data_IF_007367446515
#
_entry.id   IF_007367446515
#
_cell.length_a   1.000
_cell.length_b   1.000
_cell.length_c   1.000
_cell.angle_alpha   90.00
_cell.angle_beta   90.00
_cell.angle_gamma   90.00
#
_symmetry.space_group_name_H-M   'P 1'
#
loop_
_entity.id
_entity.type
_entity.pdbx_description
1 polymer ?
#
# COMPACT_ATOMS: atom_id res chain seq x y z
N UNK A 1 7.70 12.22 5.64
CA UNK A 1 6.41 11.36 4.64
C UNK A 1 5.15 12.46 5.09
N UNK A 2 5.03 12.89 6.39
CA UNK A 2 3.83 13.81 6.90
C UNK A 2 3.99 14.92 6.21
N UNK A 3 4.89 15.44 5.46
CA UNK A 3 4.83 16.41 4.83
C UNK A 3 4.30 16.76 3.62
N UNK A 4 5.46 15.63 3.03
CA UNK A 4 4.03 15.08 1.45
C UNK A 4 2.96 14.85 1.86
N UNK A 5 2.14 13.97 2.48
CA UNK A 5 1.14 13.71 2.85
C UNK A 5 0.32 14.90 2.71
N UNK A 6 0.55 15.49 3.69
CA UNK A 6 0.21 17.33 3.55
C UNK A 6 -0.25 17.96 2.14
N UNK A 7 1.16 17.74 1.55
CA UNK A 7 1.62 18.38 0.29
C UNK A 7 0.14 17.52 -0.77
N UNK A 8 0.05 16.00 -0.25
CA UNK A 8 -0.93 15.85 -1.57
C UNK A 8 -2.71 15.61 -1.41
N UNK A 9 -2.64 16.16 0.12
CA UNK A 9 -4.14 16.63 0.04
C UNK A 9 -4.79 18.06 -0.51
N UNK A 10 -3.27 18.79 -0.59
CA UNK A 10 -3.37 20.05 -1.08
C UNK A 10 -3.16 20.14 -2.85
N UNK A 11 -2.46 19.40 -3.47
CA UNK A 11 -2.52 19.78 -4.50
C UNK A 11 -2.93 18.02 -5.66
N UNK A 12 -3.17 16.83 -4.84
CA UNK A 12 -3.45 15.51 -5.77
C UNK A 12 -2.23 15.00 -6.11
N UNK A 13 -0.98 15.62 -5.65
CA UNK A 13 0.23 15.15 -6.35
C UNK A 13 0.82 13.44 -5.23
N UNK A 14 0.88 12.72 -5.29
CA UNK A 14 1.17 11.77 -5.03
C UNK A 14 2.57 11.85 -4.52
N UNK A 15 2.92 11.32 -3.40
CA UNK A 15 4.52 10.86 -3.26
C UNK A 15 4.56 9.11 -3.06
N UNK A 16 5.96 8.78 -3.34
CA UNK A 16 6.10 7.07 -2.92
C UNK A 16 7.49 7.33 -2.26
N UNK A 17 7.64 6.64 -1.25
CA UNK A 17 8.93 6.56 -0.84
C UNK A 17 9.87 4.86 -0.52
N UNK A 18 10.47 4.76 -0.26
CA UNK A 18 10.97 3.59 -0.55
C UNK A 18 12.28 3.54 0.83
N UNK A 19 12.33 2.32 1.78
CA UNK A 19 13.82 2.21 2.73
C UNK A 19 14.57 1.25 1.37
N UNK A 20 16.03 1.71 1.25
CA UNK A 20 16.43 0.82 0.39
C UNK A 20 16.85 -0.41 1.18
N UNK A 21 17.72 -1.17 0.17
CA UNK A 21 18.65 -2.46 0.95
C UNK A 21 19.78 -1.76 1.92
N UNK A 22 20.38 -0.70 1.67
CA UNK A 22 21.80 0.26 2.38
C UNK A 22 21.23 0.80 3.44
N UNK A 23 19.88 1.06 3.42
CA UNK A 23 19.36 2.00 4.79
C UNK A 23 18.61 3.40 4.33
N UNK A 24 19.31 3.48 2.83
CA UNK A 24 19.18 4.54 2.20
C UNK A 24 17.34 5.14 1.90
N UNK A 25 17.32 6.28 2.12
CA UNK A 25 15.94 6.95 2.03
C UNK A 25 15.63 7.15 0.34
N UNK A 26 14.67 6.64 -0.36
CA UNK A 26 14.42 7.78 -1.53
C UNK A 26 13.13 7.98 -1.64
N UNK A 27 12.75 8.94 -2.36
CA UNK A 27 11.31 9.61 -2.08
C UNK A 27 11.41 10.49 -3.84
N UNK A 28 9.88 9.37 -4.50
CA UNK A 28 9.45 10.07 -5.50
C UNK A 28 8.71 11.06 -5.88
N UNK A 29 7.89 11.48 -6.57
CA UNK A 29 6.71 12.51 -6.73
C UNK A 29 6.36 11.60 -7.91
N UNK A 30 5.14 11.51 -7.55
CA UNK A 30 3.74 10.91 -8.66
C UNK A 30 3.49 11.54 -10.12
N UNK A 31 2.99 11.40 -11.25
CA UNK A 31 2.11 12.21 -11.65
C UNK A 31 0.59 12.37 -10.81
N UNK A 32 -0.07 13.20 -11.08
CA UNK A 32 -1.14 13.95 -10.47
C UNK A 32 -1.85 12.26 -11.20
N UNK A 33 -2.66 11.51 -10.21
CA UNK A 33 -3.68 10.36 -9.90
C UNK A 33 -2.81 9.48 -10.50
N UNK A 34 -1.22 8.98 -10.36
CA UNK A 34 -0.31 7.72 -11.16
C UNK A 34 1.23 8.04 -10.67
N UNK A 35 1.24 6.82 -9.75
CA UNK A 35 2.56 6.43 -9.76
C UNK A 35 3.34 5.42 -11.07
N UNK A 36 4.04 5.91 -12.02
CA UNK A 36 4.71 4.63 -12.78
C UNK A 36 6.02 4.94 -12.53
N UNK A 37 6.85 4.15 -11.27
CA UNK A 37 8.02 4.40 -11.09
C UNK A 37 8.93 2.87 -11.16
N UNK A 38 9.56 2.39 -11.96
CA UNK A 38 10.82 1.39 -11.52
C UNK A 38 11.06 1.22 -10.21
N UNK A 39 10.78 -0.19 -9.61
CA UNK A 39 10.22 -0.17 -8.02
C UNK A 39 12.01 -0.49 -8.24
N UNK A 40 12.87 0.03 -7.08
CA UNK A 40 14.07 -0.18 -6.70
C UNK A 40 13.93 -1.82 -6.03
N UNK A 41 15.10 -2.08 -5.46
CA UNK A 41 15.49 -2.68 -4.69
C UNK A 41 15.22 -2.54 -3.34
N UNK A 42 14.38 -3.06 -2.68
CA UNK A 42 13.82 -1.97 -1.45
C UNK A 42 13.44 -2.91 -0.09
N UNK A 43 13.22 -2.55 0.68
CA UNK A 43 12.55 -3.83 2.74
C UNK A 43 11.17 -3.15 2.34
N UNK A 44 10.66 -1.53 2.22
CA UNK A 44 9.91 -1.33 2.45
C UNK A 44 9.39 0.17 1.54
N UNK A 45 7.98 0.12 1.59
CA UNK A 45 7.72 1.17 0.54
C UNK A 45 6.26 2.05 1.09
N UNK A 46 6.26 3.11 0.82
CA UNK A 46 4.89 3.80 1.55
C UNK A 46 4.36 4.69 0.65
N UNK A 47 3.69 5.36 -0.16
CA UNK A 47 3.06 6.08 -0.57
C UNK A 47 2.18 7.07 -0.32
N UNK A 48 1.11 8.05 -0.68
CA UNK A 48 0.33 9.04 0.26
C UNK A 48 -0.43 9.24 -0.90
N UNK A 49 -1.84 9.09 -0.16
CA UNK A 49 -3.32 9.14 -1.22
C UNK A 49 -4.03 10.63 -0.52
N UNK A 50 -4.66 11.08 -1.78
CA UNK A 50 -5.63 12.48 -1.50
C UNK A 50 -6.61 11.98 -1.47
N UNK A 51 -7.22 11.59 0.02
CA UNK A 51 -8.05 11.73 0.76
C UNK A 51 -8.52 9.61 1.23
N UNK A 52 -8.89 9.07 1.05
CA UNK A 52 -9.30 7.53 1.72
C UNK A 52 -8.13 6.78 2.01
N UNK A 53 -7.49 6.64 2.91
CA UNK A 53 -6.84 5.80 2.99
C UNK A 53 -6.21 4.62 2.94
N UNK A 54 -6.70 3.66 2.59
CA UNK A 54 -6.86 2.17 2.31
C UNK A 54 -6.34 2.04 0.58
N UNK A 55 -5.58 0.94 0.34
CA UNK A 55 -4.95 0.60 -0.64
C UNK A 55 -6.25 0.37 -1.73
N UNK A 56 -5.88 0.90 -2.57
CA UNK A 56 -6.77 0.66 -4.21
C UNK A 56 -6.78 -1.06 -4.54
N UNK A 57 -6.97 -1.25 -5.51
CA UNK A 57 -6.82 -2.82 -6.46
C UNK A 57 -5.47 -2.41 -7.34
N UNK A 58 -5.23 -1.34 -7.60
CA UNK A 58 -4.03 -0.84 -8.19
C UNK A 58 -2.96 -1.06 -7.01
N UNK A 59 -3.02 -0.43 -6.12
CA UNK A 59 -2.09 -0.51 -4.98
C UNK A 59 -1.26 -1.75 -4.26
N UNK A 60 -2.81 -2.27 -4.16
CA UNK A 60 -2.95 -3.95 -3.69
C UNK A 60 -2.05 -4.76 -5.14
N UNK A 61 -1.94 -4.63 -6.32
CA UNK A 61 -1.44 -5.26 -7.34
C UNK A 61 0.11 -5.34 -7.30
N UNK A 62 0.09 -3.74 -7.01
CA UNK A 62 2.11 -3.19 -6.86
C UNK A 62 2.34 -3.86 -5.24
N UNK A 63 1.61 -4.43 -4.53
CA UNK A 63 1.70 -4.56 -3.20
C UNK A 63 2.16 -6.49 -3.36
N UNK A 64 1.81 -6.94 -4.11
CA UNK A 64 2.07 -8.77 -4.50
C UNK A 64 3.19 -8.31 -5.25
N UNK A 65 3.76 -7.61 -6.56
CA UNK A 65 4.96 -7.73 -6.83
C UNK A 65 6.10 -7.08 -5.86
N UNK A 66 6.01 -5.96 -5.04
CA UNK A 66 6.79 -5.90 -4.31
C UNK A 66 7.15 -7.26 -2.95
N UNK A 67 6.23 -7.70 -2.56
CA UNK A 67 6.27 -8.97 -1.71
C UNK A 67 6.67 -10.03 -2.40
N UNK A 68 6.43 -10.00 -3.45
CA UNK A 68 7.23 -11.14 -4.38
C UNK A 68 8.72 -10.78 -4.78
N UNK A 69 9.15 -9.57 -4.99
CA UNK A 69 10.73 -9.11 -4.61
C UNK A 69 11.08 -8.94 -3.28
N UNK A 70 10.76 -9.65 -2.45
CA UNK A 70 11.36 -9.58 -1.41
C UNK A 70 10.83 -8.34 0.06
N UNK A 71 9.99 -6.96 -0.42
CA UNK A 71 9.74 -6.24 0.24
C UNK A 71 9.42 -6.99 1.84
N UNK A 72 9.04 -6.20 2.61
CA UNK A 72 8.34 -6.56 4.42
C UNK A 72 7.26 -6.03 4.33
N UNK A 73 6.75 -4.57 3.79
CA UNK A 73 6.18 -3.70 4.17
C UNK A 73 5.96 -2.97 3.14
N UNK A 74 4.20 -2.62 2.86
CA UNK A 74 3.36 -1.78 2.12
C UNK A 74 2.52 -0.77 2.38
N UNK A 75 2.57 0.58 2.35
CA UNK A 75 1.69 1.46 3.20
C UNK A 75 1.33 2.13 2.64
N UNK A 76 0.04 2.79 2.79
CA UNK A 76 -0.57 3.98 2.09
C UNK A 76 -0.94 4.93 3.18
N UNK A 77 -0.45 6.29 3.24
CA UNK A 77 -0.71 7.46 4.60
C UNK A 77 -1.26 8.89 3.83
N UNK A 78 -2.28 9.17 4.64
CA UNK A 78 -2.31 10.45 4.57
C UNK A 78 -2.01 11.53 5.87
N UNK A 79 -2.47 12.30 6.28
CA UNK A 79 -2.02 13.18 6.88
C UNK A 79 -2.70 12.52 8.69
N UNK A 80 -3.78 12.17 8.83
CA UNK A 80 -4.94 11.32 9.72
C UNK A 80 -4.41 9.60 10.18
N UNK A 81 -4.10 9.26 8.61
CA UNK A 81 -4.07 7.52 8.96
C UNK A 81 -3.08 6.85 7.87
N UNK A 82 -2.65 5.70 8.80
CA UNK A 82 -1.49 5.22 7.88
C UNK A 82 -2.10 2.99 7.81
N UNK A 83 -2.81 3.08 6.74
CA UNK A 83 -2.74 1.27 6.26
C UNK A 83 -1.76 0.90 5.78
N UNK A 84 -1.10 0.10 6.31
CA UNK A 84 -0.11 -0.90 6.26
C UNK A 84 -0.52 -2.56 6.35
N UNK A 85 -0.07 -3.02 5.30
CA UNK A 85 0.45 -4.65 4.93
C UNK A 85 2.03 -4.76 5.26
N UNK A 86 2.28 -5.96 6.31
CA UNK A 86 3.16 -6.13 6.38
C UNK A 86 3.19 -7.54 6.57
N UNK A 87 4.56 -8.02 6.12
CA UNK A 87 4.79 -9.95 5.90
C UNK A 87 4.98 -9.73 7.96
N UNK A 88 4.55 -11.18 7.96
CA UNK A 88 4.96 -12.59 9.35
C UNK A 88 6.17 -13.30 8.98
N UNK A 89 5.95 -13.34 8.17
CA UNK A 89 6.78 -14.50 7.21
C UNK A 89 6.82 -14.63 5.93
N UNK A 90 6.92 -15.57 5.16
CA UNK A 90 7.51 -15.80 4.31
C UNK A 90 6.08 -15.37 3.35
N UNK A 91 6.35 -15.16 2.06
CA UNK A 91 5.07 -14.57 0.81
C UNK A 91 5.59 -15.84 0.16
N UNK A 92 3.77 -16.80 0.74
CA UNK A 92 3.19 -17.96 -0.56
C UNK A 92 2.51 -17.77 -1.39
N UNK A 93 2.12 -19.02 -1.93
CA UNK A 93 0.78 -19.10 -2.94
C UNK A 93 -0.50 -18.74 -2.22
N UNK A 94 -0.55 -19.09 -1.09
CA UNK A 94 -1.34 -18.77 -0.03
C UNK A 94 -1.89 -17.31 0.07
N UNK A 95 -1.07 -16.78 0.25
CA UNK A 95 -1.07 -15.06 0.87
C UNK A 95 -1.18 -14.26 -0.47
N UNK A 96 -0.91 -14.90 -1.92
CA UNK A 96 -0.88 -13.86 -2.63
C UNK A 96 -2.54 -14.63 -3.56
N UNK A 97 -2.97 -15.66 -3.14
CA UNK A 97 -4.06 -15.89 -3.39
C UNK A 97 -5.35 -14.85 -2.94
N UNK A 98 -5.11 -15.15 -1.51
CA UNK A 98 -6.09 -14.09 -0.32
C UNK A 98 -5.50 -12.64 -0.82
N UNK A 99 -4.61 -12.02 -1.21
CA UNK A 99 -4.32 -10.85 -1.74
C UNK A 99 -4.81 -10.09 -2.93
N UNK A 100 -4.80 -11.33 -3.72
CA UNK A 100 -5.87 -11.71 -5.32
C UNK A 100 -7.16 -11.32 -4.53
N UNK A 101 -7.55 -11.94 -4.24
CA UNK A 101 -9.25 -11.69 -3.36
C UNK A 101 -9.22 -10.95 -3.61
N UNK A 102 -8.89 -10.02 -2.30
CA UNK A 102 -8.76 -8.63 -1.82
C UNK A 102 -9.05 -7.43 -2.85
N UNK A 103 -7.71 -7.75 -3.63
CA UNK A 103 -7.65 -6.80 -4.88
C UNK A 103 -8.96 -6.98 -5.80
N UNK A 104 -9.77 -8.42 -5.82
CA UNK A 104 -10.95 -8.35 -6.84
C UNK A 104 -12.04 -7.91 -6.27
N UNK A 105 -12.01 -7.92 -4.55
CA UNK A 105 -13.51 -7.37 -3.85
C UNK A 105 -13.02 -5.79 -4.12
N UNK A 106 -11.87 -5.50 -3.81
CA UNK A 106 -11.74 -3.55 -3.80
C UNK A 106 -12.17 -3.27 -4.94
N UNK A 107 -11.61 -3.76 -5.92
CA UNK A 107 -12.03 -3.01 -7.61
C UNK A 107 -13.09 -3.24 -7.89
N UNK A 108 -14.33 -3.93 -7.13
CA UNK A 108 -15.67 -4.24 -7.11
C UNK A 108 -16.63 -3.25 -5.92
N UNK A 109 -16.10 -2.96 -5.38
CA UNK A 109 -16.48 -2.18 -4.05
C UNK A 109 -17.14 -0.70 -4.88
N UNK A 110 -18.65 -0.77 -4.35
CA UNK A 110 -18.93 0.91 -4.57
C UNK A 110 -18.86 1.70 -3.23
N UNK A 111 -19.27 0.93 -2.37
CA UNK A 111 -19.38 1.85 -1.10
C UNK A 111 -18.26 1.23 0.12
N UNK A 112 -18.07 2.21 1.27
CA UNK A 112 -17.23 2.13 2.46
C UNK A 112 -17.55 0.91 2.40
N UNK A 113 -18.62 0.21 3.17
CA UNK A 113 -18.85 -0.58 3.78
C UNK A 113 -18.89 -2.01 3.26
N UNK A 114 -18.46 -2.25 1.49
CA UNK A 114 -17.59 -2.91 0.91
C UNK A 114 -16.08 -3.19 0.65
N UNK A 115 -15.70 -2.44 0.80
CA UNK A 115 -14.08 -2.33 1.52
C UNK A 115 -14.29 -2.73 2.50
N UNK A 116 -14.52 -2.52 3.54
CA UNK A 116 -14.65 -2.85 5.34
C UNK A 116 -15.26 -4.34 5.28
N UNK A 117 -15.71 -5.13 4.30
CA UNK A 117 -16.06 -6.58 4.13
C UNK A 117 -15.04 -7.38 3.54
N UNK A 118 -14.61 -6.53 2.55
CA UNK A 118 -13.34 -7.09 1.96
C UNK A 118 -11.77 -7.33 2.90
N UNK A 119 -11.64 -5.99 3.45
CA UNK A 119 -10.74 -6.47 4.38
C UNK A 119 -10.86 -6.79 5.95
N UNK A 120 -11.81 -7.34 6.14
CA UNK A 120 -12.35 -7.63 7.21
C UNK A 120 -12.76 -9.51 7.07
N UNK A 121 -12.29 -10.01 5.71
CA UNK A 121 -12.37 -10.81 5.18
C UNK A 121 -10.96 -11.60 4.77
N UNK A 122 -9.95 -10.64 4.89
CA UNK A 122 -8.42 -10.91 4.33
C UNK A 122 -7.85 -11.40 5.58
N UNK A 123 -7.20 -12.87 5.54
CA UNK A 123 -6.93 -13.71 6.69
C UNK A 123 -6.09 -14.37 6.11
N UNK A 124 -4.87 -13.86 5.22
CA UNK A 124 -3.53 -14.78 4.24
C UNK A 124 -3.04 -14.99 5.75
N UNK A 125 -2.12 -16.01 5.50
CA UNK A 125 -1.49 -16.89 6.61
C UNK A 125 -0.13 -15.83 7.20
N UNK A 126 0.40 -15.61 5.90
CA UNK A 126 1.59 -14.37 6.72
C UNK A 126 1.96 -12.96 6.27
N UNK A 127 0.76 -12.31 5.95
CA UNK A 127 0.36 -11.01 5.54
C UNK A 127 -0.36 -10.38 7.04
N UNK A 128 -0.24 -9.34 7.52
CA UNK A 128 -1.03 -8.45 8.05
C UNK A 128 -1.43 -6.98 7.66
N UNK A 129 -2.55 -7.20 7.58
CA UNK A 129 -3.19 -5.89 7.34
C UNK A 129 -3.38 -4.95 8.79
N UNK A 130 -3.13 -3.87 9.18
CA UNK A 130 -3.41 -2.48 10.11
C UNK A 130 -4.14 -1.41 9.52
N UNK A 131 -4.64 -0.83 10.36
CA UNK A 131 -5.15 0.71 9.97
C UNK A 131 -4.59 1.25 11.22
N UNK A 132 -3.98 2.61 11.02
CA UNK A 132 -3.76 3.07 12.55
C UNK A 132 -3.85 5.13 12.31
N UNK A 133 -4.30 5.70 12.98
CA UNK A 133 -4.16 7.18 13.24
C UNK A 133 -2.90 7.12 13.23
N UNK A 134 -2.53 8.48 12.65
CA UNK A 134 -1.63 9.19 12.63
C UNK A 134 -1.18 10.31 13.20
#
# INVERSE_FOLDING_TARGET
MLDYARRTMESGVEFISFILRNGEYAIFEGEEDKVEIPMPKGVAQVHTHPGICVFSAKDLETADSLFIRGYVTVAVMNPRCLSVIYRRGVYTPEDQEDLKKLMKATSKAKNLDDIKSAYSSFKPPNLIFSNLPV
#
